data_IF_920610152343
#
_entry.id   IF_920610152343
#
_cell.length_a   1.000
_cell.length_b   1.000
_cell.length_c   1.000
_cell.angle_alpha   90.00
_cell.angle_beta   90.00
_cell.angle_gamma   90.00
#
_symmetry.space_group_name_H-M   'P 1'
#
loop_
_entity.id
_entity.type
_entity.pdbx_description
1 polymer ?
#
# COMPACT_ATOMS: atom_id res chain seq x y z
N UNK A 1 66.54 52.84 -0.49
CA UNK A 1 65.69 52.22 0.26
C UNK A 1 64.58 50.67 -0.40
N UNK A 2 64.48 49.74 -0.52
CA UNK A 2 63.48 48.55 -1.21
C UNK A 2 62.62 48.08 -0.04
N UNK A 3 61.52 48.35 -0.21
CA UNK A 3 60.46 47.94 0.84
C UNK A 3 59.98 46.57 -0.11
N UNK A 4 60.26 45.34 0.81
CA UNK A 4 59.90 43.85 0.15
C UNK A 4 58.57 44.00 0.98
N UNK A 5 57.69 43.88 -0.08
CA UNK A 5 56.21 43.32 0.18
C UNK A 5 55.76 41.41 0.41
N UNK A 6 55.39 41.34 1.28
CA UNK A 6 55.50 39.53 1.97
C UNK A 6 54.31 39.38 1.55
N UNK A 7 53.54 38.44 0.40
CA UNK A 7 52.87 38.30 0.08
C UNK A 7 52.69 37.43 0.83
N UNK A 8 51.41 36.96 1.98
CA UNK A 8 50.85 36.04 2.67
C UNK A 8 49.69 35.34 1.87
N UNK A 9 50.41 34.04 1.13
CA UNK A 9 48.74 33.50 0.80
C UNK A 9 48.53 32.38 1.73
N UNK A 10 47.39 32.99 2.22
CA UNK A 10 46.62 31.99 3.39
C UNK A 10 45.78 30.88 2.30
N UNK A 11 46.24 29.98 2.26
CA UNK A 11 45.37 28.49 1.31
C UNK A 11 44.46 28.29 2.75
N UNK A 12 42.71 28.42 1.96
CA UNK A 12 41.76 27.62 2.68
C UNK A 12 41.78 26.40 2.10
N UNK A 13 42.53 25.61 2.53
CA UNK A 13 41.91 23.90 2.65
C UNK A 13 40.37 23.72 2.94
N UNK A 14 39.59 23.57 2.11
CA UNK A 14 38.46 23.21 2.27
C UNK A 14 38.45 21.72 2.77
N UNK A 15 38.08 21.50 4.19
CA UNK A 15 37.56 20.17 4.61
C UNK A 15 36.19 19.83 3.90
N UNK A 16 36.40 19.08 2.85
CA UNK A 16 34.89 18.26 2.47
C UNK A 16 34.48 17.54 3.83
N UNK A 17 33.72 18.15 4.45
CA UNK A 17 33.40 17.41 5.56
C UNK A 17 31.78 16.46 4.24
N UNK A 18 32.88 15.30 4.03
CA UNK A 18 32.01 13.90 3.59
C UNK A 18 31.25 13.48 4.41
N UNK A 19 30.02 14.51 4.16
CA UNK A 19 28.29 14.20 4.96
C UNK A 19 28.61 12.11 4.63
N UNK A 20 28.35 11.57 5.73
CA UNK A 20 28.33 10.46 5.77
C UNK A 20 26.86 10.44 5.44
N UNK A 21 26.31 9.39 4.18
CA UNK A 21 25.23 9.61 3.52
C UNK A 21 24.44 8.51 4.31
N UNK A 22 22.91 9.60 5.04
CA UNK A 22 22.21 9.28 6.16
C UNK A 22 21.70 7.62 5.59
N UNK A 23 21.67 6.71 6.44
CA UNK A 23 21.22 5.65 6.06
C UNK A 23 20.05 5.62 5.52
N UNK A 24 19.16 5.31 4.74
CA UNK A 24 17.54 5.05 4.58
C UNK A 24 16.98 4.66 5.36
N UNK A 25 16.12 4.60 6.14
CA UNK A 25 15.34 3.86 6.78
C UNK A 25 14.82 2.88 6.35
N UNK A 26 14.25 1.46 6.63
CA UNK A 26 13.45 0.54 5.97
C UNK A 26 11.91 1.18 6.34
N UNK A 27 11.46 1.31 5.03
CA UNK A 27 9.38 1.34 5.36
C UNK A 27 8.73 0.39 5.68
N UNK A 28 7.71 0.30 6.48
CA UNK A 28 7.00 -1.41 6.80
C UNK A 28 5.59 -0.20 6.94
N UNK A 29 4.45 -0.35 6.40
CA UNK A 29 3.27 0.21 5.90
C UNK A 29 2.63 -1.50 6.74
N UNK A 30 1.66 -1.55 7.77
CA UNK A 30 0.86 -2.35 8.36
C UNK A 30 -0.33 -2.04 7.97
N UNK A 31 -0.81 -2.53 6.98
CA UNK A 31 -2.62 -1.79 7.18
C UNK A 31 -3.13 -3.08 7.29
N UNK A 32 -3.71 -2.73 9.02
CA UNK A 32 -4.74 -3.90 8.86
C UNK A 32 -6.27 -3.70 8.62
N UNK A 33 -6.98 -4.59 7.71
CA UNK A 33 -7.88 -4.35 6.84
C UNK A 33 -8.98 -4.12 8.15
N UNK A 34 -10.36 -3.49 7.43
CA UNK A 34 -11.87 -3.78 8.41
C UNK A 34 -11.54 -3.34 10.23
N UNK A 35 -10.41 -3.13 10.39
CA UNK A 35 -10.37 -2.51 11.85
C UNK A 35 -10.58 -0.86 12.17
N UNK A 36 -11.81 -0.97 12.90
CA UNK A 36 -11.77 0.26 13.60
C UNK A 36 -11.01 1.01 14.89
N UNK A 37 -11.21 2.28 14.58
CA UNK A 37 -10.00 2.79 15.93
C UNK A 37 -9.87 2.74 16.94
N UNK A 38 -11.57 1.98 17.80
CA UNK A 38 -11.17 1.25 19.27
C UNK A 38 -11.01 -0.32 19.13
N UNK A 39 -10.83 -0.67 18.05
CA UNK A 39 -10.28 -2.07 17.77
C UNK A 39 -8.90 -3.10 18.62
N UNK A 40 -8.13 -2.00 19.11
CA UNK A 40 -7.31 -1.97 19.94
C UNK A 40 -7.12 -1.15 21.15
N UNK A 41 -6.65 -1.90 22.21
CA UNK A 41 -5.93 -1.60 23.37
C UNK A 41 -5.44 -0.19 23.76
N UNK A 42 -4.74 -0.09 22.59
CA UNK A 42 -4.06 1.21 22.87
C UNK A 42 -4.66 2.59 22.71
N UNK A 43 -5.70 2.37 21.86
CA UNK A 43 -7.00 3.54 21.59
C UNK A 43 -8.57 2.95 23.15
N UNK A 44 -8.26 1.73 23.72
CA UNK A 44 -8.94 1.83 24.84
C UNK A 44 -9.76 0.89 24.47
N UNK A 45 -9.91 -0.20 23.52
CA UNK A 45 -10.87 -1.77 23.83
C UNK A 45 -10.35 -2.41 24.84
N UNK A 46 -11.59 -2.55 25.25
CA UNK A 46 -11.44 -3.62 26.71
C UNK A 46 -12.08 -4.94 25.97
N UNK A 47 -12.19 -5.39 24.57
CA UNK A 47 -12.82 -6.55 24.02
C UNK A 47 -11.58 -7.09 23.57
N UNK A 48 -10.85 -6.20 22.75
CA UNK A 48 -9.87 -6.92 21.86
C UNK A 48 -8.51 -7.03 22.63
N UNK A 49 -7.75 -8.19 22.45
CA UNK A 49 -6.45 -8.25 23.18
C UNK A 49 -5.25 -8.02 21.97
N UNK A 50 -5.09 -6.81 22.16
CA UNK A 50 -4.13 -6.36 21.23
C UNK A 50 -2.43 -6.30 22.12
N UNK A 51 -1.90 -6.76 22.49
CA UNK A 51 -0.95 -6.73 23.47
C UNK A 51 0.61 -6.39 22.56
N UNK A 52 0.53 -6.96 21.23
CA UNK A 52 2.03 -6.18 20.54
C UNK A 52 1.57 -5.33 20.13
N UNK A 53 0.21 -4.72 19.78
CA UNK A 53 0.02 -3.41 19.32
C UNK A 53 0.38 -2.29 20.43
N UNK A 54 -0.03 -2.27 21.65
CA UNK A 54 -0.37 -1.79 22.82
C UNK A 54 1.18 -1.39 23.48
N UNK A 55 1.54 -2.73 23.48
CA UNK A 55 3.51 -2.30 23.69
C UNK A 55 4.45 -1.35 22.76
N UNK A 56 4.06 -1.79 21.40
CA UNK A 56 4.43 -0.48 20.25
C UNK A 56 4.23 0.65 20.81
N UNK A 57 2.44 1.37 20.46
CA UNK A 57 1.97 2.12 20.81
C UNK A 57 2.64 3.09 21.74
N UNK A 58 2.93 1.86 22.86
CA UNK A 58 3.57 2.50 23.85
C UNK A 58 4.91 3.38 24.13
N UNK A 59 6.00 3.18 22.71
CA UNK A 59 7.25 3.90 22.69
C UNK A 59 6.56 4.31 20.94
N UNK A 60 6.04 4.12 20.16
CA UNK A 60 5.53 5.01 19.44
C UNK A 60 4.95 6.30 19.23
N UNK A 61 5.00 7.39 18.44
CA UNK A 61 4.22 7.79 18.12
C UNK A 61 2.79 8.18 17.60
N UNK A 62 1.60 7.62 18.45
CA UNK A 62 0.23 7.32 18.29
C UNK A 62 -0.57 8.86 17.84
N UNK A 63 -1.29 8.84 16.63
CA UNK A 63 -2.22 9.58 15.95
C UNK A 63 -3.59 9.16 16.54
N UNK A 64 -3.98 10.93 17.52
CA UNK A 64 -5.52 10.05 17.85
C UNK A 64 -6.53 10.54 16.62
N UNK A 65 -5.65 11.44 15.60
CA UNK A 65 -6.57 12.06 14.43
C UNK A 65 -6.02 11.63 13.86
N UNK A 66 -6.17 10.73 12.63
CA UNK A 66 -5.99 10.44 11.10
C UNK A 66 -6.87 9.63 11.04
N UNK A 67 -7.43 10.06 9.90
CA UNK A 67 -8.70 9.04 9.13
C UNK A 67 -8.28 8.23 7.97
N UNK A 68 -8.88 7.47 7.32
CA UNK A 68 -8.71 6.63 6.59
C UNK A 68 -10.19 6.95 5.72
N UNK A 69 -10.43 6.42 4.48
CA UNK A 69 -11.60 6.27 3.70
C UNK A 69 -12.51 5.13 4.42
N UNK A 70 -13.63 5.22 4.25
CA UNK A 70 -14.43 4.24 4.85
C UNK A 70 -14.61 2.68 4.31
N UNK A 71 -13.89 2.79 3.61
CA UNK A 71 -13.89 0.82 2.47
C UNK A 71 -12.36 0.50 2.27
N UNK A 72 -12.30 -0.39 1.85
CA UNK A 72 -11.06 -0.72 1.58
C UNK A 72 -10.15 -0.20 0.34
N UNK A 73 -10.83 -0.59 -0.98
CA UNK A 73 -10.78 0.09 -1.85
C UNK A 73 -10.11 1.43 -2.19
N UNK A 74 -10.94 2.29 -1.68
CA UNK A 74 -10.84 3.86 -1.38
C UNK A 74 -9.72 4.10 -0.56
N UNK A 75 -9.39 3.09 0.61
CA UNK A 75 -8.46 3.72 1.44
C UNK A 75 -6.77 3.00 1.24
N UNK A 76 -6.88 1.87 0.47
CA UNK A 76 -5.87 1.68 -0.75
C UNK A 76 -4.73 2.09 -1.43
N UNK A 77 -6.41 2.96 -2.36
CA UNK A 77 -5.72 3.75 -3.25
C UNK A 77 -5.26 4.89 -3.17
N UNK A 78 -6.16 5.48 -2.04
CA UNK A 78 -5.47 6.59 -1.33
C UNK A 78 -3.82 6.40 -0.96
N UNK A 79 -4.05 5.56 0.34
CA UNK A 79 -2.48 5.47 0.93
C UNK A 79 -1.43 5.50 -0.30
N UNK A 80 -1.82 4.56 -1.15
CA UNK A 80 -1.01 4.47 -2.57
C UNK A 80 -0.46 5.72 -3.40
N UNK A 81 -1.44 6.50 -3.48
CA UNK A 81 -1.69 7.18 -4.36
C UNK A 81 -1.55 8.81 -3.70
N UNK A 82 -1.72 9.34 -2.62
CA UNK A 82 -1.39 10.34 -1.76
C UNK A 82 -3.20 10.88 -2.43
N UNK A 83 -3.69 10.52 -2.78
CA UNK A 83 -4.96 11.45 -3.41
C UNK A 83 -6.39 10.61 -2.17
N UNK A 84 -7.12 11.50 -2.31
CA UNK A 84 -8.86 11.23 -1.30
C UNK A 84 -9.15 10.71 -2.82
N UNK A 85 -10.49 9.88 -2.23
CA UNK A 85 -11.47 8.99 -2.89
C UNK A 85 -11.73 9.99 -4.41
N UNK A 86 -12.39 11.02 -4.08
CA UNK A 86 -12.76 11.64 -5.03
C UNK A 86 -12.32 12.13 -6.30
N UNK A 87 -10.45 12.04 -6.22
CA UNK A 87 -9.54 12.14 -7.08
C UNK A 87 -9.40 11.02 -7.88
N UNK A 88 -9.12 10.12 -6.89
CA UNK A 88 -8.48 8.88 -7.80
C UNK A 88 -9.76 7.83 -8.94
N UNK A 89 -11.31 8.28 -7.84
CA UNK A 89 -11.89 7.60 -8.31
C UNK A 89 -12.60 6.67 -7.67
N UNK A 90 -11.98 6.00 -7.25
CA UNK A 90 -12.07 4.77 -6.53
C UNK A 90 -13.03 5.00 -5.44
N UNK A 91 -14.33 4.99 -5.36
CA UNK A 91 -15.27 5.43 -4.02
C UNK A 91 -16.11 4.25 -3.61
N UNK A 92 -15.70 3.09 -4.12
CA UNK A 92 -16.57 1.58 -3.41
C UNK A 92 -15.13 0.34 -3.49
N UNK A 93 -15.92 -0.06 -2.44
CA UNK A 93 -15.64 -1.91 -2.51
C UNK A 93 -14.91 -1.95 -3.83
N UNK A 94 -14.50 -1.85 -5.18
CA UNK A 94 -14.18 -2.33 -6.16
C UNK A 94 -12.67 -2.97 -6.69
N UNK A 95 -12.62 -3.57 -7.28
CA UNK A 95 -11.04 -4.16 -7.91
C UNK A 95 -10.97 -5.97 -7.49
N UNK A 96 -12.37 -6.18 -7.02
CA UNK A 96 -12.25 -7.19 -6.76
C UNK A 96 -13.68 -8.21 -7.94
N UNK A 97 -13.89 -7.04 -8.48
CA UNK A 97 -14.90 -7.41 -9.67
C UNK A 97 -14.13 -7.82 -10.99
N UNK A 98 -14.60 -9.23 -11.61
CA UNK A 98 -13.91 -9.22 -13.04
C UNK A 98 -13.89 -8.52 -13.80
N UNK A 99 -13.24 -8.02 -14.68
CA UNK A 99 -13.75 -7.10 -16.00
C UNK A 99 -14.97 -7.44 -16.59
N UNK A 100 -16.29 -6.79 -16.71
CA UNK A 100 -16.86 -7.28 -17.56
C UNK A 100 -17.76 -6.50 -17.91
N UNK A 101 -18.08 -6.77 -19.69
CA UNK A 101 -17.30 -7.61 -20.92
C UNK A 101 -16.30 -6.49 -20.58
N UNK A 102 -14.92 -7.17 -20.96
CA UNK A 102 -13.54 -6.75 -21.61
C UNK A 102 -13.54 -4.71 -21.56
N UNK A 103 -13.33 -4.42 -20.42
CA UNK A 103 -12.62 -3.08 -20.50
C UNK A 103 -13.84 -2.24 -19.26
N UNK A 104 -14.60 -3.00 -18.46
CA UNK A 104 -15.58 -2.30 -17.56
C UNK A 104 -14.66 -1.64 -16.49
N UNK A 105 -14.34 -0.19 -16.90
CA UNK A 105 -13.54 0.74 -16.33
C UNK A 105 -14.30 1.00 -14.65
N UNK A 106 -15.75 0.85 -14.75
CA UNK A 106 -16.45 1.88 -13.58
C UNK A 106 -17.59 0.40 -13.46
N UNK A 107 -17.60 0.50 -11.77
CA UNK A 107 -18.91 0.10 -11.42
C UNK A 107 -19.71 1.05 -10.96
N UNK A 108 -21.25 0.71 -11.80
CA UNK A 108 -22.17 1.69 -11.77
C UNK A 108 -22.54 2.12 -10.50
N UNK A 109 -23.11 3.14 -10.61
CA UNK A 109 -24.31 3.25 -9.16
C UNK A 109 -25.28 2.59 -8.76
N UNK A 110 -25.20 2.37 -7.75
CA UNK A 110 -25.97 1.11 -6.79
C UNK A 110 -26.50 1.60 -5.50
N UNK A 111 -27.58 1.00 -5.56
CA UNK A 111 -28.14 1.33 -4.16
C UNK A 111 -29.89 0.22 -4.04
N UNK A 112 -30.38 -0.09 -2.68
CA UNK A 112 -31.66 -0.51 -2.52
C UNK A 112 -32.47 0.49 -3.26
N UNK A 113 -33.73 0.24 -4.05
CA UNK A 113 -34.68 1.06 -4.82
C UNK A 113 -35.39 1.91 -3.62
N UNK A 114 -35.26 1.51 -2.11
CA UNK A 114 -35.99 2.19 -1.28
C UNK A 114 -34.89 2.63 -0.10
N UNK A 115 -34.19 3.00 -0.28
CA UNK A 115 -32.86 3.66 -0.42
C UNK A 115 -32.88 5.09 -0.40
N UNK A 116 -32.65 6.45 0.24
CA UNK A 116 -32.65 7.72 0.10
C UNK A 116 -31.53 8.06 -0.94
N UNK A 117 -29.94 7.18 -0.64
CA UNK A 117 -28.93 8.03 -0.87
C UNK A 117 -28.54 6.25 -2.04
N UNK A 118 -28.06 6.65 -3.10
CA UNK A 118 -27.20 5.73 -3.83
C UNK A 118 -25.51 5.59 -3.88
N UNK A 119 -24.48 4.74 -3.72
CA UNK A 119 -23.12 4.74 -4.35
C UNK A 119 -22.96 5.37 -5.53
N UNK A 120 -22.10 6.55 -5.36
CA UNK A 120 -21.80 6.99 -6.65
C UNK A 120 -20.93 5.57 -7.68
N UNK A 121 -21.05 6.11 -9.00
CA UNK A 121 -20.37 5.28 -9.29
C UNK A 121 -18.75 4.90 -9.24
N UNK A 122 -18.06 4.26 -9.71
CA UNK A 122 -16.73 4.08 -9.06
C UNK A 122 -15.84 3.07 -9.93
N UNK A 123 -14.34 3.68 -10.13
CA UNK A 123 -13.41 2.91 -10.53
C UNK A 123 -13.78 1.43 -10.29
N UNK A 124 -13.39 0.50 -10.91
CA UNK A 124 -12.84 -0.68 -10.56
C UNK A 124 -11.72 -1.15 -10.82
N UNK A 125 -10.42 -0.13 -10.87
CA UNK A 125 -9.39 -0.93 -10.41
C UNK A 125 -8.63 0.63 -10.18
N UNK A 126 -7.10 0.47 -9.77
CA UNK A 126 -6.00 1.64 -9.96
C UNK A 126 -5.72 2.09 -11.50
N UNK A 127 -5.79 2.80 -11.82
CA UNK A 127 -5.01 3.37 -13.33
C UNK A 127 -3.64 2.83 -13.41
N UNK A 128 -3.19 2.19 -14.13
CA UNK A 128 -1.66 1.97 -13.96
C UNK A 128 -0.90 3.46 -14.13
N UNK A 129 -1.58 4.84 -14.48
CA UNK A 129 -1.29 6.08 -14.96
C UNK A 129 -1.16 6.50 -13.66
N UNK A 130 -1.42 6.28 -12.39
CA UNK A 130 -1.29 6.61 -11.22
C UNK A 130 -0.20 6.67 -10.97
N UNK A 131 0.32 7.81 -9.95
CA UNK A 131 1.46 7.47 -9.67
C UNK A 131 1.62 6.90 -8.00
N UNK A 132 2.26 6.22 -7.73
CA UNK A 132 1.92 5.08 -6.41
C UNK A 132 3.19 5.79 -5.56
N UNK A 133 3.26 5.15 -4.21
CA UNK A 133 4.02 5.37 -3.05
C UNK A 133 5.38 4.57 -3.29
N UNK A 134 4.88 3.27 -3.96
CA UNK A 134 5.78 2.14 -4.24
C UNK A 134 6.83 2.49 -5.28
N UNK A 135 5.87 3.36 -6.48
CA UNK A 135 7.15 3.84 -7.62
C UNK A 135 7.80 5.18 -7.32
N UNK A 136 7.53 5.87 -6.21
CA UNK A 136 8.62 7.30 -5.95
C UNK A 136 9.51 6.59 -4.75
N UNK A 137 9.07 5.08 -4.22
CA UNK A 137 10.18 4.66 -3.04
C UNK A 137 11.33 4.29 -3.82
N UNK A 138 10.79 3.51 -5.03
CA UNK A 138 11.45 2.99 -6.54
C UNK A 138 12.36 3.55 -6.83
N UNK A 139 11.61 4.88 -7.44
CA UNK A 139 12.71 6.05 -7.96
C UNK A 139 13.89 6.20 -6.87
N UNK A 140 13.63 6.54 -5.60
CA UNK A 140 14.18 6.77 -4.78
C UNK A 140 15.42 5.63 -4.67
N UNK A 141 15.42 4.57 -5.11
CA UNK A 141 16.53 3.72 -5.20
C UNK A 141 15.66 2.27 -3.56
N UNK A 142 14.96 2.38 -3.27
CA UNK A 142 14.35 1.36 -2.19
C UNK A 142 13.91 -0.13 -3.29
N UNK A 143 14.24 -1.49 -2.58
CA UNK A 143 13.25 -2.36 -2.80
C UNK A 143 12.42 -2.49 -2.32
N UNK A 144 10.91 -2.74 -3.16
CA UNK A 144 9.34 -2.85 -2.38
C UNK A 144 9.04 -3.93 -2.57
N UNK A 145 8.29 -4.08 -1.28
CA UNK A 145 7.34 -5.36 -1.83
C UNK A 145 5.90 -5.04 -0.95
N UNK A 146 4.80 -6.05 -1.80
CA UNK A 146 3.48 -5.89 -1.52
C UNK A 146 3.41 -7.41 -0.97
N UNK A 147 2.42 -7.23 -0.02
CA UNK A 147 2.20 -8.49 0.68
C UNK A 147 0.81 -8.58 1.97
N UNK A 148 -0.13 -9.61 0.84
CA UNK A 148 -1.43 -9.65 1.48
C UNK A 148 -2.61 -9.38 0.53
N UNK A 149 -3.20 -8.45 0.81
CA UNK A 149 -4.97 -8.50 0.40
C UNK A 149 -4.32 -7.26 -0.85
N UNK A 150 -4.47 -7.16 -1.91
CA UNK A 150 -4.34 -6.32 -3.00
C UNK A 150 -5.54 -5.15 -3.13
N UNK A 151 -6.86 -5.72 -3.50
CA UNK A 151 -8.37 -5.17 -4.13
C UNK A 151 -8.08 -4.12 -4.68
N UNK A 152 -7.29 -3.64 -5.73
CA UNK A 152 -7.12 -2.45 -6.61
C UNK A 152 -6.92 -2.76 -8.06
N UNK A 153 -7.26 -4.21 -8.70
CA UNK A 153 -7.81 -4.58 -10.18
C UNK A 153 -7.29 -6.16 -10.16
N UNK A 154 -7.93 -7.09 -10.65
CA UNK A 154 -7.91 -8.44 -10.40
C UNK A 154 -7.25 -9.20 -12.02
N UNK A 155 -7.06 -7.85 -12.79
CA UNK A 155 -6.13 -8.76 -13.97
C UNK A 155 -4.41 -7.55 -13.85
N UNK A 156 -3.26 -8.09 -15.02
CA UNK A 156 -2.72 -7.15 -15.69
C UNK A 156 -3.57 -6.35 -16.02
N UNK A 157 -3.45 -4.71 -16.20
CA UNK A 157 -1.99 -4.38 -15.88
C UNK A 157 -2.49 -3.53 -14.65
N UNK A 158 -3.22 -4.35 -13.54
CA UNK A 158 -3.58 -3.46 -12.34
C UNK A 158 -3.33 -4.17 -10.91
N UNK A 159 -1.91 -5.22 -11.47
CA UNK A 159 -1.92 -6.33 -10.47
C UNK A 159 -0.48 -4.69 -9.42
N UNK A 160 -0.14 -5.10 -8.60
CA UNK A 160 0.99 -4.51 -7.46
C UNK A 160 1.97 -4.34 -8.07
N UNK A 161 2.65 -5.61 -8.76
CA UNK A 161 3.77 -5.48 -9.66
C UNK A 161 4.25 -4.34 -10.79
N UNK A 162 2.93 -4.36 -11.45
CA UNK A 162 2.84 -2.71 -12.55
C UNK A 162 2.45 -1.58 -11.87
N UNK A 163 2.12 -1.58 -10.58
CA UNK A 163 2.27 -0.66 -9.79
C UNK A 163 3.39 -0.23 -8.56
N UNK A 164 4.56 -0.55 -9.18
CA UNK A 164 5.81 0.28 -8.69
C UNK A 164 6.22 -1.34 -7.41
N UNK A 165 5.54 -2.71 -7.01
CA UNK A 165 6.21 -3.81 -6.52
C UNK A 165 7.34 -4.29 -7.04
N UNK A 166 8.57 -4.24 -6.53
CA UNK A 166 9.23 -5.28 -7.41
C UNK A 166 8.82 -6.35 -6.41
N UNK A 167 8.22 -6.81 -5.61
CA UNK A 167 7.70 -8.33 -5.00
C UNK A 167 6.32 -8.05 -5.06
N UNK A 168 4.93 -8.69 -5.17
CA UNK A 168 4.29 -9.22 -4.91
C UNK A 168 3.67 -10.55 -4.31
N UNK A 169 3.27 -10.33 -3.38
CA UNK A 169 2.51 -11.29 -2.70
C UNK A 169 0.86 -11.54 -2.35
N UNK A 170 0.07 -11.48 -3.24
CA UNK A 170 -1.10 -10.65 -2.77
C UNK A 170 -2.43 -12.33 -3.49
N UNK A 171 -3.64 -11.93 -2.42
CA UNK A 171 -4.54 -12.93 -2.75
C UNK A 171 -5.38 -12.77 -3.99
N UNK A 172 -5.85 -13.45 -4.68
CA UNK A 172 -6.73 -13.39 -6.27
C UNK A 172 -7.63 -14.43 -6.53
N UNK A 173 -8.43 -14.57 -6.98
CA UNK A 173 -9.56 -13.39 -7.34
C UNK A 173 -10.07 -12.66 -5.89
N UNK A 174 -9.95 -13.04 -4.56
CA UNK A 174 -10.68 -12.85 -3.97
C UNK A 174 -10.05 -11.78 -2.91
N UNK A 175 -10.61 -10.68 -2.44
CA UNK A 175 -9.89 -9.89 -1.60
C UNK A 175 -9.50 -10.35 0.06
N UNK A 176 -10.35 -11.65 0.49
CA UNK A 176 -10.22 -11.72 1.54
C UNK A 176 -8.60 -13.10 1.62
N UNK A 177 -8.56 -13.51 2.41
CA UNK A 177 -8.10 -14.56 2.99
C UNK A 177 -8.54 -15.83 1.94
N UNK A 178 -7.41 -16.85 1.23
CA UNK A 178 -7.09 -17.86 0.45
C UNK A 178 -7.80 -19.33 1.72
N UNK A 179 -9.38 -19.12 1.73
CA UNK A 179 -9.34 -20.20 2.64
C UNK A 179 -10.68 -19.30 4.26
N UNK A 180 -10.63 -19.92 5.23
CA UNK A 180 -11.04 -19.21 6.62
C UNK A 180 -9.86 -18.55 7.13
N UNK A 181 -10.21 -17.68 8.56
CA UNK A 181 -9.66 -16.85 9.06
C UNK A 181 -9.18 -18.15 10.27
N UNK A 182 -9.53 -19.33 10.19
CA UNK A 182 -9.03 -20.20 10.98
C UNK A 182 -8.52 -21.27 10.56
N UNK A 183 -7.94 -22.17 10.99
CA UNK A 183 -7.10 -23.48 10.76
C UNK A 183 -8.33 -24.51 10.62
N UNK A 184 -8.52 -25.57 9.63
CA UNK A 184 -7.38 -25.72 8.15
C UNK A 184 -7.79 -24.36 7.24
N UNK A 185 -6.76 -23.44 7.26
CA UNK A 185 -6.83 -22.62 6.03
C UNK A 185 -7.12 -23.32 4.92
N UNK A 186 -7.81 -22.52 4.01
CA UNK A 186 -7.79 -23.04 2.93
C UNK A 186 -9.20 -23.83 2.34
N UNK A 187 -9.98 -24.60 3.26
CA UNK A 187 -11.12 -24.93 3.43
C UNK A 187 -12.14 -24.49 3.49
N UNK A 188 -13.10 -24.46 2.92
CA UNK A 188 -14.30 -24.12 2.80
C UNK A 188 -15.08 -24.80 3.70
N UNK A 189 -16.62 -24.81 4.33
CA UNK A 189 -17.25 -25.74 4.73
C UNK A 189 -18.04 -26.76 4.10
N UNK A 190 -17.86 -26.82 2.89
CA UNK A 190 -18.05 -27.65 1.19
C UNK A 190 -16.65 -28.64 1.68
N UNK A 191 -15.68 -28.62 1.93
CA UNK A 191 -13.98 -28.53 1.87
C UNK A 191 -13.50 -28.83 0.58
N UNK A 192 -13.99 -27.75 -0.41
CA UNK A 192 -13.19 -27.28 -1.54
C UNK A 192 -12.41 -26.18 -0.96
N UNK A 193 -11.14 -26.40 -1.92
CA UNK A 193 -10.19 -25.25 -1.86
C UNK A 193 -10.45 -24.01 -1.99
N UNK A 194 -10.72 -22.93 -1.67
CA UNK A 194 -10.70 -21.58 -2.26
C UNK A 194 -9.50 -20.82 -2.15
N UNK A 195 -9.25 -20.73 -3.77
CA UNK A 195 -8.17 -19.70 -4.67
C UNK A 195 -7.08 -19.97 -3.95
N UNK A 196 -6.08 -20.14 -5.41
CA UNK A 196 -4.71 -20.24 -4.74
C UNK A 196 -4.16 -18.88 -4.83
N UNK A 197 -3.43 -18.69 -3.73
CA UNK A 197 -2.64 -17.96 -3.10
C UNK A 197 -1.73 -17.71 -4.32
N UNK A 198 -1.14 -16.65 -5.36
CA UNK A 198 -0.72 -16.39 -6.36
C UNK A 198 0.57 -15.70 -6.28
N UNK A 199 1.62 -16.69 -5.96
CA UNK A 199 2.95 -16.72 -5.77
C UNK A 199 3.13 -15.68 -7.44
N UNK A 200 3.50 -14.09 -7.26
CA UNK A 200 4.46 -13.71 -8.76
C UNK A 200 5.59 -13.64 -8.53
N UNK A 201 6.38 -14.64 -8.85
CA UNK A 201 7.46 -14.74 -8.58
C UNK A 201 8.22 -14.31 -10.33
N UNK A 202 9.06 -12.73 -9.87
CA UNK A 202 9.47 -12.49 -11.30
C UNK A 202 10.30 -12.76 -12.02
N UNK A 203 9.57 -13.95 -12.84
CA UNK A 203 10.53 -15.14 -13.72
C UNK A 203 11.31 -14.28 -14.83
N UNK A 204 11.06 -13.00 -15.15
CA UNK A 204 12.53 -12.79 -15.72
C UNK A 204 14.07 -12.56 -15.59
N UNK A 205 14.35 -12.46 -14.68
CA UNK A 205 15.83 -12.20 -14.83
C UNK A 205 16.85 -13.42 -14.99
N UNK A 206 16.38 -14.29 -15.70
CA UNK A 206 17.08 -15.58 -15.92
C UNK A 206 17.46 -15.96 -17.25
N UNK A 207 16.88 -15.25 -18.34
CA UNK A 207 17.65 -15.42 -19.58
C UNK A 207 18.47 -14.18 -20.45
N UNK A 208 19.24 -13.31 -19.17
CA UNK A 208 20.02 -12.86 -19.37
C UNK A 208 21.32 -12.29 -18.79
N UNK A 209 21.59 -13.67 -18.73
CA UNK A 209 24.02 -13.70 -18.10
C UNK A 209 24.33 -14.90 -19.08
#
# INVERSE_FOLDING_TARGET
MKKRILLLFVTFASLAVGGAAALKPNVIVFLVDDMGWMDCGAYGSKYYETPNMDRFAARAMRFTDAYAQPLCSPTRASLLTGKYSARHGITSASGHQPPQPLGYKFLPESGPPNQPMRTPESKNFMEPSEHTLAEALRAAGYRTAHIGKWHLGLTQPHWPEQQGFDVAFHCHPDPGPPGGYFSPYGVTPSGEARGKVQESRGQERRAAA
#
